data_IF_878215758907
#
_entry.id   IF_878215758907
#
_cell.length_a   1.000
_cell.length_b   1.000
_cell.length_c   1.000
_cell.angle_alpha   90.00
_cell.angle_beta   90.00
_cell.angle_gamma   90.00
#
_symmetry.space_group_name_H-M   'P 1'
#
loop_
_entity.id
_entity.type
_entity.pdbx_description
1 polymer ?
#
# COMPACT_ATOMS: atom_id res chain seq x y z
N UNK A 1 15.09 36.43 56.62
CA UNK A 1 15.29 36.20 55.30
C UNK A 1 14.19 35.01 54.51
N UNK A 2 13.84 35.61 53.20
CA UNK A 2 12.78 34.72 53.00
C UNK A 2 13.50 32.90 52.42
N UNK A 3 12.75 31.79 52.19
CA UNK A 3 12.86 31.34 50.92
C UNK A 3 11.24 30.40 51.33
N UNK A 4 10.32 30.27 50.59
CA UNK A 4 9.09 29.66 50.33
C UNK A 4 9.86 28.77 49.66
N UNK A 5 9.58 27.01 49.89
CA UNK A 5 10.09 26.02 48.80
C UNK A 5 8.97 26.10 47.95
N UNK A 6 8.98 26.38 46.61
CA UNK A 6 8.02 26.00 45.49
C UNK A 6 8.36 24.65 45.36
N UNK A 7 7.34 24.00 45.73
CA UNK A 7 7.43 22.38 44.70
C UNK A 7 6.59 22.74 43.55
N UNK A 8 7.66 23.15 42.43
CA UNK A 8 6.84 22.78 40.96
C UNK A 8 6.65 21.64 40.70
N UNK A 9 5.12 21.20 40.89
CA UNK A 9 4.77 19.84 40.00
C UNK A 9 5.25 20.03 38.54
N UNK A 10 5.64 19.18 38.20
CA UNK A 10 6.06 18.49 36.80
C UNK A 10 4.64 18.37 36.11
N UNK A 11 3.54 19.10 35.90
CA UNK A 11 2.62 18.34 34.55
C UNK A 11 3.45 18.79 33.36
N UNK A 12 3.94 17.44 33.90
CA UNK A 12 4.15 16.88 31.90
C UNK A 12 2.77 16.69 31.11
N UNK A 13 2.73 17.47 30.26
CA UNK A 13 1.24 17.39 29.21
C UNK A 13 1.64 15.98 28.26
N UNK A 14 0.80 14.84 29.61
CA UNK A 14 0.65 13.83 28.21
C UNK A 14 -0.40 14.75 27.31
N UNK A 15 0.84 14.65 26.11
CA UNK A 15 0.27 14.85 24.84
C UNK A 15 -0.01 13.53 24.62
N UNK A 16 -1.48 12.53 24.81
CA UNK A 16 -1.95 11.48 24.33
C UNK A 16 -1.93 11.40 22.70
N UNK A 17 -1.08 11.58 21.94
CA UNK A 17 -1.12 10.77 20.63
C UNK A 17 -2.30 10.21 21.12
N UNK A 18 -3.72 9.94 20.63
CA UNK A 18 -4.46 8.16 20.74
C UNK A 18 -3.71 7.64 19.71
N UNK A 19 -3.57 6.66 20.27
CA UNK A 19 -2.75 5.43 19.52
C UNK A 19 -3.81 5.06 18.28
N UNK A 20 -3.15 5.22 16.91
CA UNK A 20 -4.03 4.49 16.40
C UNK A 20 -3.95 3.14 16.64
N UNK A 21 -5.13 2.44 15.53
CA UNK A 21 -5.24 0.79 15.62
C UNK A 21 -3.81 0.31 15.07
N UNK A 22 -2.67 0.48 14.97
CA UNK A 22 -2.09 0.10 13.97
C UNK A 22 -1.13 0.37 15.60
N UNK A 23 -0.50 1.22 16.37
CA UNK A 23 -0.02 1.42 17.26
C UNK A 23 -0.17 0.54 18.33
N UNK A 24 -1.47 0.39 18.67
CA UNK A 24 -2.26 -0.22 19.67
C UNK A 24 -1.97 -1.51 19.39
N UNK A 25 -1.80 -1.99 17.97
CA UNK A 25 -1.66 -3.63 17.61
C UNK A 25 0.26 -3.92 17.56
N UNK A 26 0.69 -2.86 18.02
CA UNK A 26 2.39 -3.02 18.59
C UNK A 26 2.86 -2.18 16.88
N UNK A 27 2.21 -2.37 16.02
CA UNK A 27 2.87 -1.74 14.84
C UNK A 27 3.82 -0.58 15.10
N UNK A 28 5.06 -0.03 14.42
CA UNK A 28 5.34 1.05 14.48
C UNK A 28 5.24 1.94 12.92
N UNK A 29 5.07 3.06 12.93
CA UNK A 29 4.08 3.69 11.44
C UNK A 29 4.77 5.50 11.31
N UNK A 30 5.46 5.60 10.55
CA UNK A 30 6.26 6.28 9.99
C UNK A 30 5.71 7.11 8.70
N UNK A 31 5.63 8.39 8.27
CA UNK A 31 5.24 9.33 7.62
C UNK A 31 5.79 10.55 7.49
N UNK A 32 5.79 11.42 6.56
CA UNK A 32 6.18 12.85 6.76
C UNK A 32 4.80 13.49 6.80
N UNK A 33 5.31 14.93 7.02
CA UNK A 33 4.20 16.17 7.20
C UNK A 33 3.31 15.91 5.93
N UNK A 34 3.74 16.02 4.46
CA UNK A 34 3.16 15.82 3.33
C UNK A 34 2.32 14.99 3.48
N UNK A 35 0.91 14.86 3.14
CA UNK A 35 -0.72 13.97 3.17
C UNK A 35 -0.25 13.15 1.98
N UNK A 36 0.71 12.99 1.06
CA UNK A 36 0.62 12.35 -0.13
C UNK A 36 1.81 11.23 0.07
N UNK A 37 3.22 11.62 1.26
CA UNK A 37 3.72 10.92 2.04
C UNK A 37 3.45 9.55 2.10
N UNK A 38 4.11 8.28 1.62
CA UNK A 38 3.48 6.62 1.77
C UNK A 38 3.85 6.81 3.52
N UNK A 39 2.93 6.30 4.20
CA UNK A 39 2.56 5.64 5.42
C UNK A 39 3.39 4.51 5.15
N UNK A 40 5.00 4.40 6.40
CA UNK A 40 5.53 3.06 6.57
C UNK A 40 5.04 2.31 7.82
N UNK A 41 4.38 1.48 7.93
CA UNK A 41 4.79 0.25 8.80
C UNK A 41 5.44 -0.67 8.78
N UNK A 42 5.95 -0.23 10.35
CA UNK A 42 7.01 -1.34 11.02
C UNK A 42 6.05 -2.54 11.47
N UNK A 43 6.83 -3.87 11.95
CA UNK A 43 6.18 -4.84 12.93
C UNK A 43 7.21 -5.19 13.84
N UNK A 44 6.49 -5.73 14.89
CA UNK A 44 7.71 -5.44 15.98
C UNK A 44 8.01 -7.29 15.91
N UNK A 45 7.29 -8.28 14.91
CA UNK A 45 7.69 -9.43 14.92
C UNK A 45 8.78 -9.65 13.23
N UNK A 46 8.18 -8.57 12.42
CA UNK A 46 8.76 -8.44 11.54
C UNK A 46 10.21 -7.36 11.01
N UNK A 47 11.24 -7.53 11.28
CA UNK A 47 12.53 -6.60 11.64
C UNK A 47 13.50 -6.33 10.76
N UNK A 48 13.04 -7.34 9.78
CA UNK A 48 14.53 -7.46 8.63
C UNK A 48 13.41 -6.04 7.54
N UNK A 49 12.54 -5.36 7.54
CA UNK A 49 12.16 -4.39 6.41
C UNK A 49 10.86 -4.02 6.97
N UNK A 50 10.18 -2.91 6.53
CA UNK A 50 9.21 -2.46 6.08
C UNK A 50 8.05 -3.26 5.82
N UNK A 51 7.12 -3.62 6.43
CA UNK A 51 6.17 -4.91 6.32
C UNK A 51 5.25 -4.09 5.20
N UNK A 52 4.48 -3.05 5.26
CA UNK A 52 3.80 -1.93 4.58
C UNK A 52 4.51 -0.87 4.16
N UNK A 53 4.13 -0.45 2.97
CA UNK A 53 4.19 1.17 2.46
C UNK A 53 3.21 1.51 1.44
N UNK A 54 2.65 2.45 1.99
CA UNK A 54 1.37 2.68 1.61
C UNK A 54 1.22 3.91 1.06
N UNK A 55 0.58 5.04 0.15
CA UNK A 55 0.54 6.23 -0.29
C UNK A 55 -0.97 6.06 -0.82
N UNK A 56 -1.84 7.42 -0.50
CA UNK A 56 -3.22 7.62 -0.77
C UNK A 56 -3.18 8.92 -1.16
N UNK A 57 -3.62 9.20 -2.46
CA UNK A 57 -3.71 10.35 -3.15
C UNK A 57 -4.79 10.69 -3.48
N UNK A 58 -5.70 11.00 -2.15
CA UNK A 58 -7.16 11.34 -2.20
C UNK A 58 -7.73 12.19 -3.27
N UNK A 59 -6.95 13.31 -3.73
CA UNK A 59 -7.23 14.28 -4.82
C UNK A 59 -7.67 13.33 -6.35
N UNK A 60 -6.95 12.24 -6.09
CA UNK A 60 -7.32 11.45 -7.33
C UNK A 60 -8.05 10.08 -6.85
N UNK A 61 -8.70 9.66 -5.81
CA UNK A 61 -9.33 8.79 -5.58
C UNK A 61 -8.38 7.19 -5.74
N UNK A 62 -6.96 7.74 -5.57
CA UNK A 62 -6.01 6.43 -5.54
C UNK A 62 -5.59 6.09 -4.52
N UNK A 63 -5.32 4.73 -4.41
CA UNK A 63 -3.63 4.52 -3.60
C UNK A 63 -2.58 3.76 -4.37
N UNK A 64 -1.75 3.68 -3.68
CA UNK A 64 -0.55 3.11 -4.06
C UNK A 64 0.23 2.23 -3.25
N UNK A 65 0.47 0.96 -3.07
CA UNK A 65 0.76 -0.30 -2.04
C UNK A 65 2.26 -0.42 -3.34
N UNK A 66 3.14 -0.06 -1.94
CA UNK A 66 4.57 -0.22 -2.87
C UNK A 66 5.14 -1.54 -2.01
N UNK A 67 4.64 -1.69 -0.76
CA UNK A 67 5.14 -3.21 -0.28
C UNK A 67 3.76 -3.39 0.33
N UNK A 68 4.34 -4.86 0.29
CA UNK A 68 2.72 -5.52 0.81
C UNK A 68 3.24 -7.31 1.46
N UNK A 69 4.14 -6.96 2.54
CA UNK A 69 5.09 -8.24 2.66
C UNK A 69 4.33 -8.93 3.92
N UNK A 70 3.02 -8.57 4.20
CA UNK A 70 1.63 -9.57 5.35
C UNK A 70 2.00 -11.09 5.18
N UNK A 71 2.35 -11.63 4.57
CA UNK A 71 2.25 -13.32 4.20
C UNK A 71 3.73 -13.66 4.32
N UNK A 72 4.68 -12.40 5.02
CA UNK A 72 6.17 -13.16 5.66
C UNK A 72 6.00 -12.79 7.00
N UNK A 73 5.31 -12.05 7.52
CA UNK A 73 5.08 -10.99 9.07
C UNK A 73 4.76 -12.98 9.95
N UNK A 74 5.52 -13.17 10.56
CA UNK A 74 5.64 -14.42 11.47
C UNK A 74 4.03 -13.66 12.82
N UNK A 75 3.39 -14.81 12.49
CA UNK A 75 2.19 -14.44 13.46
C UNK A 75 2.34 -13.95 15.11
N UNK A 76 1.80 -12.97 15.48
CA UNK A 76 1.74 -12.84 16.85
C UNK A 76 -0.02 -12.14 16.95
N UNK A 77 -0.09 -11.96 18.44
CA UNK A 77 -1.45 -11.64 18.85
C UNK A 77 -1.84 -10.47 18.24
N UNK A 78 -1.24 -9.32 17.95
CA UNK A 78 -1.61 -8.15 17.58
C UNK A 78 -1.72 -8.12 15.97
N UNK A 79 -1.66 -9.45 15.16
CA UNK A 79 -1.08 -9.21 13.94
C UNK A 79 -2.79 -8.74 12.82
N UNK A 80 -2.56 -7.80 12.01
CA UNK A 80 -3.11 -7.30 11.15
C UNK A 80 -3.13 -7.59 9.86
N UNK A 81 -4.60 -7.96 9.36
CA UNK A 81 -4.36 -8.17 7.73
C UNK A 81 -4.25 -6.70 6.68
N UNK A 82 -4.05 -6.98 5.98
CA UNK A 82 -3.40 -6.05 5.07
C UNK A 82 -4.45 -4.87 4.59
N UNK A 83 -6.28 -5.59 4.84
CA UNK A 83 -7.29 -4.53 4.72
C UNK A 83 -7.57 -3.86 5.55
N UNK A 84 -7.15 -4.47 7.28
CA UNK A 84 -7.05 -3.63 8.31
C UNK A 84 -6.17 -2.52 8.22
N UNK A 85 -4.50 -2.76 7.84
CA UNK A 85 -3.55 -1.75 7.98
C UNK A 85 -4.19 -1.19 7.02
N UNK A 86 -4.92 -1.14 5.34
CA UNK A 86 -4.76 -0.49 4.68
C UNK A 86 -6.24 0.48 4.90
N UNK A 87 -7.39 0.43 5.72
CA UNK A 87 -8.40 1.05 6.55
C UNK A 87 -7.62 2.10 7.29
N UNK A 88 -6.60 1.62 8.34
CA UNK A 88 -6.31 2.37 8.86
C UNK A 88 -5.25 4.08 8.17
N UNK A 89 -4.70 3.42 7.02
CA UNK A 89 -4.24 4.37 6.32
C UNK A 89 -4.73 5.23 5.68
N UNK A 90 -5.76 5.28 5.14
CA UNK A 90 -7.22 5.76 5.02
C UNK A 90 -7.72 6.54 6.06
N UNK A 91 -7.84 6.14 6.96
CA UNK A 91 -8.14 6.65 8.23
C UNK A 91 -7.54 8.05 8.14
N UNK A 92 -6.01 7.67 8.46
CA UNK A 92 -4.74 8.89 8.55
C UNK A 92 -4.61 9.58 7.76
N UNK A 93 -5.66 9.30 6.88
CA UNK A 93 -5.20 10.35 5.20
C UNK A 93 -6.98 11.24 5.06
N UNK A 94 -7.94 11.06 5.98
CA UNK A 94 -9.12 11.50 6.34
C UNK A 94 -9.84 10.69 4.65
N UNK A 95 -9.72 9.48 5.06
CA UNK A 95 -10.50 9.23 3.56
C UNK A 95 -10.98 7.53 3.87
N UNK A 96 -11.46 6.75 3.27
CA UNK A 96 -11.69 5.70 3.35
C UNK A 96 -11.81 4.68 1.76
N UNK A 97 -11.68 3.20 2.75
CA UNK A 97 -11.29 2.42 1.20
C UNK A 97 -12.48 2.46 0.04
N UNK A 98 -13.61 2.92 0.15
CA UNK A 98 -14.94 2.88 -0.64
C UNK A 98 -14.56 4.36 -1.75
N UNK A 99 -13.82 5.15 -1.06
CA UNK A 99 -13.72 6.38 -1.46
C UNK A 99 -12.93 6.46 -2.60
N UNK A 100 -12.06 5.24 -2.90
CA UNK A 100 -10.59 4.54 -3.79
C UNK A 100 -11.63 4.51 -4.97
N UNK A 101 -11.28 4.55 -6.23
CA UNK A 101 -11.49 4.38 -7.37
C UNK A 101 -10.67 3.60 -8.28
N UNK A 102 -9.01 3.55 -7.77
CA UNK A 102 -8.00 3.27 -8.55
C UNK A 102 -6.98 2.62 -6.88
N UNK A 103 -6.50 1.37 -7.22
CA UNK A 103 -5.16 0.69 -6.19
C UNK A 103 -3.94 0.08 -7.44
N UNK A 104 -3.05 1.00 -6.96
CA UNK A 104 -1.95 0.30 -7.64
C UNK A 104 -0.68 -0.19 -6.55
N UNK A 105 -0.23 -1.69 -7.40
CA UNK A 105 0.52 -2.07 -7.19
C UNK A 105 2.19 -2.06 -7.85
N UNK A 106 2.77 -1.34 -7.09
CA UNK A 106 4.03 -0.84 -7.58
C UNK A 106 5.39 -1.91 -7.75
N UNK A 107 5.26 -2.56 -6.74
CA UNK A 107 6.61 -3.32 -6.62
C UNK A 107 5.85 -5.34 -6.78
N UNK A 108 6.57 -5.22 -7.96
CA UNK A 108 5.55 -6.68 -8.42
C UNK A 108 6.81 -8.13 -8.54
N UNK A 109 6.20 -9.24 -7.65
CA UNK A 109 6.89 -10.41 -7.54
C UNK A 109 7.04 -10.78 -8.58
N UNK A 110 8.61 -11.18 -8.76
CA UNK A 110 9.12 -12.06 -10.21
C UNK A 110 8.57 -13.30 -10.52
N UNK A 111 7.63 -13.97 -9.91
CA UNK A 111 6.30 -14.71 -10.82
C UNK A 111 5.29 -14.25 -11.69
N UNK A 112 4.95 -13.02 -11.01
CA UNK A 112 4.03 -12.30 -12.20
C UNK A 112 4.70 -10.86 -12.93
N UNK A 113 5.74 -11.13 -12.88
CA UNK A 113 6.97 -10.23 -13.96
C UNK A 113 6.60 -11.38 -14.65
N UNK A 114 7.05 -12.40 -14.50
CA UNK A 114 7.02 -13.67 -15.52
C UNK A 114 5.95 -13.87 -16.39
N UNK A 115 4.91 -13.70 -16.16
CA UNK A 115 3.97 -14.37 -16.26
C UNK A 115 3.22 -13.10 -17.40
N UNK A 116 3.43 -11.56 -16.54
CA UNK A 116 3.11 -10.25 -17.65
C UNK A 116 3.89 -10.25 -18.96
N UNK A 117 5.42 -10.25 -18.82
CA UNK A 117 6.38 -10.84 -19.97
C UNK A 117 6.09 -11.74 -20.78
N UNK A 118 5.65 -13.30 -20.35
CA UNK A 118 5.23 -14.39 -20.83
C UNK A 118 3.84 -13.85 -21.80
N UNK A 119 3.08 -13.69 -21.23
CA UNK A 119 1.53 -13.14 -21.88
C UNK A 119 1.88 -11.61 -22.84
N UNK A 120 2.84 -10.82 -23.10
CA UNK A 120 3.28 -10.15 -23.87
C UNK A 120 3.71 -10.78 -24.72
N UNK A 121 4.73 -11.58 -24.95
CA UNK A 121 5.64 -12.64 -25.97
C UNK A 121 4.42 -13.30 -26.51
N UNK A 122 3.58 -14.46 -26.27
CA UNK A 122 2.51 -14.89 -26.66
C UNK A 122 1.48 -14.14 -27.69
N UNK A 123 1.40 -12.67 -27.42
CA UNK A 123 0.34 -11.56 -28.14
C UNK A 123 0.90 -10.76 -29.25
N UNK A 124 2.41 -10.90 -29.03
CA UNK A 124 2.98 -10.16 -29.33
C UNK A 124 2.54 -8.58 -29.16
N UNK A 125 2.64 -8.05 -28.08
CA UNK A 125 2.53 -6.95 -27.66
C UNK A 125 3.74 -6.03 -27.19
N UNK A 126 4.38 -4.85 -27.35
CA UNK A 126 5.13 -4.83 -27.79
C UNK A 126 5.67 -4.25 -26.15
N UNK A 127 7.02 -4.23 -24.85
CA UNK A 127 7.72 -4.32 -23.33
C UNK A 127 7.09 -2.93 -23.22
N UNK A 128 7.01 -2.16 -24.23
CA UNK A 128 6.37 -0.15 -23.82
C UNK A 128 5.07 0.18 -23.64
N UNK A 129 3.78 -1.14 -24.11
CA UNK A 129 2.75 -0.83 -24.22
C UNK A 129 2.37 -1.06 -23.00
N UNK A 130 0.93 -0.58 -22.64
CA UNK A 130 0.18 -0.49 -21.52
C UNK A 130 -1.18 -2.06 -22.18
N UNK A 131 -1.51 -2.76 -20.92
CA UNK A 131 -2.23 -4.06 -21.16
C UNK A 131 -4.04 -3.71 -20.78
N UNK A 132 -4.40 -3.55 -21.30
CA UNK A 132 -6.00 -3.60 -20.31
C UNK A 132 -6.64 -5.08 -20.73
N UNK A 133 -6.92 -5.23 -19.03
CA UNK A 133 -8.61 -6.48 -19.35
C UNK A 133 -9.28 -6.05 -18.88
N UNK A 134 -10.44 -6.25 -19.26
CA UNK A 134 -12.04 -5.96 -18.56
C UNK A 134 -12.39 -7.28 -18.83
N UNK A 135 -13.67 -7.68 -17.53
CA UNK A 135 -14.64 -8.61 -17.21
C UNK A 135 -14.88 -9.44 -19.09
N UNK A 136 -14.27 -10.28 -18.98
CA UNK A 136 -14.66 -11.01 -20.71
C UNK A 136 -13.31 -10.84 -21.50
N UNK A 137 -12.32 -10.23 -21.04
CA UNK A 137 -11.69 -10.04 -22.11
C UNK A 137 -10.53 -11.36 -22.44
N UNK A 138 -9.83 -11.34 -23.29
CA UNK A 138 -8.62 -12.38 -23.53
C UNK A 138 -7.54 -11.56 -22.58
N UNK A 139 -7.18 -12.53 -21.57
CA UNK A 139 -6.22 -12.16 -20.19
C UNK A 139 -7.16 -12.45 -18.75
N UNK A 140 -8.22 -11.49 -18.94
CA UNK A 140 -9.19 -11.16 -17.33
C UNK A 140 -8.60 -12.33 -16.56
N UNK A 141 -9.53 -13.72 -17.02
CA UNK A 141 -9.15 -14.80 -16.01
C UNK A 141 -7.68 -14.77 -15.84
N UNK A 142 -6.67 -14.64 -16.69
CA UNK A 142 -5.42 -14.89 -16.11
C UNK A 142 -4.92 -14.18 -15.24
N UNK A 143 -5.27 -13.22 -15.36
CA UNK A 143 -4.42 -12.33 -14.44
C UNK A 143 -5.39 -11.67 -13.04
N UNK A 144 -7.06 -11.97 -13.06
CA UNK A 144 -7.48 -11.94 -12.16
C UNK A 144 -7.30 -12.83 -11.14
N UNK A 145 -6.68 -14.19 -11.56
CA UNK A 145 -6.30 -14.84 -10.60
C UNK A 145 -4.98 -14.69 -10.12
N UNK A 146 -3.98 -13.64 -9.88
CA UNK A 146 -3.18 -13.34 -9.33
C UNK A 146 -3.70 -12.80 -8.24
N UNK A 147 -2.26 -13.40 -6.73
CA UNK A 147 -2.97 -12.97 -5.29
C UNK A 147 -2.90 -11.36 -5.17
N UNK A 148 -2.55 -10.62 -6.70
CA UNK A 148 -2.49 -9.28 -6.39
C UNK A 148 -3.90 -8.57 -6.57
N UNK A 149 -4.62 -9.64 -6.47
CA UNK A 149 -6.08 -9.16 -7.80
C UNK A 149 -6.83 -9.53 -5.87
N UNK A 150 -6.87 -10.88 -5.48
CA UNK A 150 -7.22 -11.17 -3.97
C UNK A 150 -6.68 -9.96 -3.14
N UNK A 151 -5.56 -9.48 -3.04
CA UNK A 151 -5.22 -8.57 -2.40
C UNK A 151 -6.01 -7.21 -2.51
N UNK A 152 -6.42 -6.62 -3.54
CA UNK A 152 -7.02 -5.49 -4.27
C UNK A 152 -8.55 -5.82 -3.62
N UNK A 153 -9.17 -6.76 -4.15
CA UNK A 153 -10.83 -7.20 -3.64
C UNK A 153 -10.82 -6.91 -2.26
N UNK A 154 -9.62 -7.55 -1.46
CA UNK A 154 -9.35 -7.52 0.28
C UNK A 154 -9.64 -6.24 0.71
N UNK A 155 -8.65 -4.87 0.31
CA UNK A 155 -8.61 -3.90 0.73
C UNK A 155 -9.75 -2.99 0.84
N UNK A 156 -10.75 -3.32 -0.42
CA UNK A 156 -12.01 -2.64 -0.93
C UNK A 156 -13.42 -3.57 -1.16
N UNK A 157 -13.65 -4.21 -0.28
CA UNK A 157 -14.39 -5.22 -0.11
C UNK A 157 -16.05 -4.80 -1.11
N UNK A 158 -15.95 -3.81 -0.70
CA UNK A 158 -17.79 -3.48 -1.34
C UNK A 158 -17.77 -2.82 -2.58
N UNK A 159 -16.53 -2.93 -3.20
CA UNK A 159 -16.31 -2.62 -4.85
C UNK A 159 -15.73 -3.76 -5.78
N UNK A 160 -16.62 -3.63 -6.80
CA UNK A 160 -15.72 -4.87 -7.60
C UNK A 160 -14.47 -4.03 -8.43
N UNK A 161 -13.98 -5.10 -8.95
CA UNK A 161 -12.76 -4.65 -10.12
C UNK A 161 -13.48 -4.69 -11.23
N UNK A 162 -13.01 -3.56 -12.07
CA UNK A 162 -13.92 -3.79 -13.49
C UNK A 162 -13.19 -3.81 -14.56
N UNK A 163 -11.62 -3.27 -14.10
CA UNK A 163 -10.41 -3.46 -14.55
C UNK A 163 -9.17 -3.05 -14.29
N UNK A 164 -8.24 -4.22 -14.77
CA UNK A 164 -6.91 -4.52 -14.65
C UNK A 164 -6.06 -3.42 -15.82
N UNK A 165 -5.01 -2.84 -15.60
CA UNK A 165 -4.26 -2.69 -16.29
C UNK A 165 -2.32 -2.97 -15.69
N UNK A 166 -2.16 -3.02 -16.73
CA UNK A 166 -0.85 -3.39 -16.48
C UNK A 166 -0.31 -2.26 -17.27
N UNK A 167 0.67 -1.22 -16.41
CA UNK A 167 0.93 -0.24 -17.10
C UNK A 167 2.71 -0.36 -16.73
N UNK A 168 3.42 0.20 -17.71
CA UNK A 168 5.04 0.81 -17.83
C UNK A 168 5.16 2.04 -17.52
N UNK A 169 5.89 1.29 -16.48
CA UNK A 169 6.67 2.88 -15.47
C UNK A 169 7.87 2.88 -15.55
N UNK A 170 8.52 4.51 -16.13
CA UNK A 170 9.71 4.85 -16.19
C UNK A 170 10.36 5.19 -14.69
N UNK A 171 11.26 4.47 -13.86
CA UNK A 171 11.88 4.70 -12.64
C UNK A 171 13.01 6.37 -13.02
N UNK A 172 12.10 7.15 -13.39
CA UNK A 172 13.09 8.46 -13.01
C UNK A 172 13.51 8.93 -11.89
N UNK A 173 14.84 8.23 -11.51
CA UNK A 173 15.56 8.81 -10.02
C UNK A 173 14.68 9.55 -9.46
N UNK A 174 14.21 8.72 -8.16
CA UNK A 174 13.70 9.18 -6.91
C UNK A 174 13.20 8.43 -6.08
N UNK A 175 13.97 8.35 -4.90
CA UNK A 175 13.27 7.72 -3.94
C UNK A 175 14.58 6.31 -3.71
N UNK A 176 15.13 5.98 -2.77
CA UNK A 176 16.36 5.49 -2.26
C UNK A 176 15.81 3.70 -1.48
N UNK A 177 14.78 3.24 -2.11
CA UNK A 177 14.37 2.15 -1.35
C UNK A 177 14.51 1.11 -2.14
N UNK A 178 14.42 1.25 -3.76
CA UNK A 178 14.54 0.14 -4.51
C UNK A 178 15.60 0.13 -5.92
N UNK A 179 15.95 0.90 -5.64
CA UNK A 179 17.44 0.90 -6.54
C UNK A 179 16.75 1.24 -8.13
N UNK A 180 16.22 1.37 -8.07
CA UNK A 180 15.30 0.77 -9.84
C UNK A 180 16.04 1.81 -10.84
N UNK A 181 16.03 0.84 -11.74
CA UNK A 181 16.64 1.90 -13.49
C UNK A 181 15.87 0.83 -14.38
N UNK A 182 15.59 1.77 -15.15
CA UNK A 182 14.64 1.67 -16.41
C UNK A 182 13.21 1.41 -15.99
N UNK A 183 12.60 0.58 -16.68
CA UNK A 183 11.64 0.31 -16.83
C UNK A 183 10.80 -0.84 -16.40
N UNK A 184 9.41 -0.66 -15.68
CA UNK A 184 9.24 -2.12 -14.43
C UNK A 184 7.70 -1.80 -14.94
N UNK A 185 6.70 -3.25 -14.81
CA UNK A 185 5.65 -2.78 -14.84
C UNK A 185 4.84 -2.83 -13.36
N UNK A 186 4.17 -2.31 -13.57
CA UNK A 186 2.66 -1.87 -12.02
C UNK A 186 1.54 -2.45 -12.45
N UNK A 187 0.80 -3.20 -11.51
CA UNK A 187 -0.67 -3.26 -11.85
C UNK A 187 -1.43 -2.35 -11.23
N UNK A 188 -2.57 -1.86 -11.98
CA UNK A 188 -3.66 -0.81 -11.57
C UNK A 188 -5.25 -1.44 -11.30
N UNK A 189 -5.24 -1.60 -10.79
CA UNK A 189 -7.29 -2.00 -10.29
C UNK A 189 -7.94 -1.05 -10.02
N UNK A 190 -8.94 -0.59 -11.29
CA UNK A 190 -10.01 0.36 -11.66
C UNK A 190 -11.35 -0.39 -10.40
N UNK A 191 -11.60 0.12 -9.81
CA UNK A 191 -13.03 -0.51 -8.87
C UNK A 191 -14.29 0.57 -9.65
N UNK A 192 -14.81 -0.57 -9.51
CA UNK A 192 -16.73 0.45 -10.00
C UNK A 192 -17.44 -0.03 -8.87
N UNK A 193 -18.72 1.06 -8.61
CA UNK A 193 -19.83 0.84 -7.79
C UNK A 193 -20.76 -0.37 -8.28
#
# INVERSE_FOLDING_TARGET
MRSFALLASLLLPLLGVQAGKLEENGYTVTYDDDPESSVNIMSPSYTEYTLNSISIYKGESRAVIYIAENSYEPYHDGQLSLAEIFEEVCSLRDTVPGNLDLLVFDDLDSATQTKISTYRRQKKIDREEDIEFTPGTSGWSEFANLHYYSKAEAVNPDKSISKIEIKVMEAERLWDWADRVGSYDALYFTYSS
#
